data_IF_617323442425
#
_entry.id   IF_617323442425
#
_cell.length_a   1.000
_cell.length_b   1.000
_cell.length_c   1.000
_cell.angle_alpha   90.00
_cell.angle_beta   90.00
_cell.angle_gamma   90.00
#
_symmetry.space_group_name_H-M   'P 1'
#
loop_
_entity.id
_entity.type
_entity.pdbx_description
1 polymer ?
#
# COMPACT_ATOMS: atom_id res chain seq x y z
N UNK A 1 7.38 0.48 -5.69
CA UNK A 1 5.93 0.30 -6.15
C UNK A 1 5.46 -1.06 -7.04
N UNK A 2 7.02 -1.62 -7.72
CA UNK A 2 6.30 -2.42 -8.56
C UNK A 2 5.36 -3.85 -7.65
N UNK A 3 5.58 -4.10 -6.66
CA UNK A 3 4.78 -4.94 -5.43
C UNK A 3 3.46 -4.71 -4.98
N UNK A 4 3.12 -3.20 -4.94
CA UNK A 4 1.33 -2.75 -4.70
C UNK A 4 1.13 -2.48 -5.96
N UNK A 5 1.56 -2.55 -7.10
CA UNK A 5 1.44 -2.88 -8.74
C UNK A 5 0.57 -3.85 -9.23
N UNK A 6 1.18 -4.94 -8.68
CA UNK A 6 1.01 -6.36 -8.61
C UNK A 6 -0.83 -6.82 -7.72
N UNK A 7 -0.43 -6.22 -6.25
CA UNK A 7 -2.41 -6.13 -6.08
C UNK A 7 -2.98 -5.79 -6.71
N UNK A 8 -2.94 -4.80 -7.16
CA UNK A 8 -3.62 -3.70 -8.28
C UNK A 8 -4.17 -4.75 -9.16
N UNK A 9 -3.36 -5.32 -9.48
CA UNK A 9 -3.60 -6.18 -10.87
C UNK A 9 -3.97 -7.33 -10.22
N UNK A 10 -4.56 -7.69 -9.22
CA UNK A 10 -4.87 -8.94 -8.57
C UNK A 10 -4.33 -10.24 -9.05
N UNK A 11 -2.78 -9.97 -8.29
CA UNK A 11 -1.64 -11.17 -8.92
C UNK A 11 -1.81 -11.81 -7.05
N UNK A 12 -2.42 -11.22 -6.04
CA UNK A 12 -2.34 -11.59 -5.01
C UNK A 12 -3.31 -11.05 -4.05
N UNK A 13 -3.69 -12.09 -3.05
CA UNK A 13 -4.40 -11.47 -1.97
C UNK A 13 -4.44 -10.13 -1.36
N UNK A 14 -5.86 -9.72 -0.40
CA UNK A 14 -5.51 -8.41 0.39
C UNK A 14 -4.32 -9.09 1.59
N UNK A 15 -4.89 -10.49 1.81
CA UNK A 15 -3.85 -10.49 3.48
C UNK A 15 -2.35 -10.70 3.30
N UNK A 16 -1.91 -11.53 1.75
CA UNK A 16 -0.83 -11.52 1.34
C UNK A 16 0.07 -10.16 0.95
N UNK A 17 -0.90 -9.60 0.23
CA UNK A 17 -0.45 -8.09 -0.18
C UNK A 17 -0.42 -7.47 1.62
N UNK A 18 -0.95 -7.28 2.27
CA UNK A 18 -1.33 -6.46 3.62
C UNK A 18 0.38 -7.15 4.32
N UNK A 19 0.12 -8.28 4.63
CA UNK A 19 1.32 -9.03 5.69
C UNK A 19 2.64 -8.59 4.83
N UNK A 20 2.85 -9.16 3.74
CA UNK A 20 4.41 -9.22 2.67
C UNK A 20 4.17 -7.68 2.67
N UNK A 21 3.75 -6.59 2.24
CA UNK A 21 3.68 -4.89 1.99
C UNK A 21 4.56 -4.67 3.39
N UNK A 22 4.28 -4.25 4.35
CA UNK A 22 4.65 -4.35 6.04
C UNK A 22 6.20 -4.67 5.93
N UNK A 23 6.05 -6.21 6.25
CA UNK A 23 7.41 -6.65 6.10
C UNK A 23 8.27 -6.18 4.81
N UNK A 24 8.36 -5.79 3.67
CA UNK A 24 8.93 -5.29 2.69
C UNK A 24 9.49 -4.09 3.33
N UNK A 25 8.12 -3.06 3.92
CA UNK A 25 8.48 -2.04 3.86
C UNK A 25 9.47 -1.77 5.07
N UNK A 26 9.66 -2.77 6.21
CA UNK A 26 10.21 -2.47 7.26
C UNK A 26 11.92 -2.70 6.79
N UNK A 27 11.88 -3.88 5.89
CA UNK A 27 13.73 -4.49 5.72
C UNK A 27 13.99 -2.85 4.61
N UNK A 28 12.98 -2.24 3.80
CA UNK A 28 13.38 -0.72 3.32
C UNK A 28 13.66 -0.21 4.07
N UNK A 29 13.03 0.06 5.09
CA UNK A 29 13.44 1.33 5.98
C UNK A 29 14.76 0.55 7.24
N UNK A 30 15.12 -0.23 7.56
CA UNK A 30 16.14 -0.76 8.25
C UNK A 30 17.34 -0.84 7.09
N UNK A 31 17.47 -0.46 6.09
CA UNK A 31 18.48 -1.04 5.04
C UNK A 31 18.59 0.77 4.27
N UNK A 32 17.73 1.75 5.55
CA UNK A 32 17.61 2.82 4.68
C UNK A 32 17.50 3.07 3.08
N UNK A 33 16.46 2.32 2.49
CA UNK A 33 16.04 2.42 0.73
C UNK A 33 15.40 3.10 0.76
N UNK A 34 14.75 3.43 1.95
CA UNK A 34 13.62 4.71 1.71
C UNK A 34 13.62 6.22 1.72
N UNK A 35 14.67 6.53 1.95
CA UNK A 35 15.49 7.48 1.65
C UNK A 35 15.96 7.79 0.45
N UNK A 36 15.43 7.19 -0.83
CA UNK A 36 16.49 7.05 -1.62
C UNK A 36 14.84 7.23 -2.80
N UNK A 37 13.65 7.37 -1.91
CA UNK A 37 12.31 7.69 -3.08
C UNK A 37 12.43 9.11 -2.64
N UNK A 38 11.91 9.99 -3.95
CA UNK A 38 11.40 11.12 -4.10
C UNK A 38 10.17 11.50 -3.37
N UNK A 39 9.86 12.40 -2.86
CA UNK A 39 8.73 13.10 -1.93
C UNK A 39 7.58 12.30 -2.85
N UNK A 40 6.94 12.60 -3.62
CA UNK A 40 5.96 11.99 -4.57
C UNK A 40 5.88 10.69 -4.54
N UNK A 41 6.79 9.31 -4.48
CA UNK A 41 6.79 8.16 -4.27
C UNK A 41 6.99 8.26 -2.75
N UNK A 42 7.45 8.64 -2.02
CA UNK A 42 7.45 7.97 -0.79
C UNK A 42 6.26 8.68 0.06
N UNK A 43 5.64 9.50 -0.17
CA UNK A 43 4.10 9.71 0.42
C UNK A 43 3.33 8.25 -0.25
N UNK A 44 3.27 8.34 -1.75
CA UNK A 44 2.51 7.02 -1.48
C UNK A 44 2.67 5.74 -0.69
N UNK A 45 4.04 5.70 -0.98
CA UNK A 45 4.38 4.04 -0.06
C UNK A 45 3.83 4.28 0.65
N UNK A 46 4.12 5.19 1.55
CA UNK A 46 4.04 5.29 3.22
C UNK A 46 1.94 5.47 3.47
N UNK A 47 1.61 5.83 2.17
CA UNK A 47 -0.28 6.02 2.29
C UNK A 47 -0.05 4.74 2.77
N UNK A 48 -0.05 3.81 1.17
CA UNK A 48 -0.32 2.12 1.09
C UNK A 48 0.28 1.40 2.63
N UNK A 49 1.32 1.63 2.84
CA UNK A 49 1.93 1.55 4.18
C UNK A 49 0.53 1.68 5.16
N UNK A 50 0.13 2.56 5.37
CA UNK A 50 -1.06 2.46 6.50
C UNK A 50 -2.49 2.14 5.66
N UNK A 51 -2.60 2.13 4.51
CA UNK A 51 -4.12 1.29 4.23
C UNK A 51 -3.93 -0.39 4.91
N UNK A 52 -2.67 -0.93 4.40
CA UNK A 52 -2.46 -2.54 4.54
C UNK A 52 -2.11 -2.68 6.10
N UNK A 53 -1.91 -1.51 7.12
CA UNK A 53 -1.67 -1.80 8.23
C UNK A 53 -3.37 -1.88 8.67
N UNK A 54 -4.10 -1.20 8.20
CA UNK A 54 -5.50 -1.21 8.94
C UNK A 54 -6.57 -2.13 8.38
N UNK A 55 -5.93 -3.33 7.31
CA UNK A 55 -6.54 -4.25 6.78
C UNK A 55 -6.97 -4.72 8.05
N UNK A 56 -8.23 -5.69 7.86
CA UNK A 56 -8.51 -6.80 8.54
C UNK A 56 -9.37 -7.77 7.61
N UNK A 57 -9.55 -9.36 7.60
CA UNK A 57 -9.49 -9.99 6.59
C UNK A 57 -11.45 -10.55 7.39
N UNK A 58 -11.04 -11.21 8.64
CA UNK A 58 -12.46 -11.13 9.37
C UNK A 58 -13.08 -10.49 9.91
N UNK A 59 -14.61 -10.67 9.24
CA UNK A 59 -15.85 -9.83 9.10
C UNK A 59 -15.69 -9.34 11.33
N UNK A 60 -15.75 -10.35 11.79
CA UNK A 60 -16.36 -10.47 13.74
C UNK A 60 -15.23 -9.65 14.10
N UNK A 61 -14.00 -9.50 13.62
CA UNK A 61 -12.68 -8.88 14.39
C UNK A 61 -12.80 -7.57 13.79
N UNK A 62 -12.93 -7.08 12.45
CA UNK A 62 -12.74 -5.83 11.57
C UNK A 62 -13.64 -5.11 12.32
N UNK A 63 -12.92 -4.10 13.15
CA UNK A 63 -13.37 -2.66 13.37
C UNK A 63 -13.60 -1.55 12.02
N UNK A 64 -15.11 -1.08 12.46
CA UNK A 64 -15.42 0.61 11.72
C UNK A 64 -14.37 1.35 10.79
N UNK A 65 -13.26 1.20 11.10
CA UNK A 65 -12.19 1.98 10.94
C UNK A 65 -11.16 1.13 9.78
N UNK A 66 -11.35 -0.13 10.05
CA UNK A 66 -10.27 -1.06 9.29
C UNK A 66 -11.17 -1.15 7.81
N UNK A 67 -9.81 -1.48 6.97
CA UNK A 67 -10.54 -2.29 5.41
C UNK A 67 -10.60 -3.52 5.37
N UNK A 68 -11.59 -4.39 4.76
CA UNK A 68 -12.08 -5.04 4.18
C UNK A 68 -10.64 -5.44 2.72
N UNK A 69 -10.94 -6.63 2.18
CA UNK A 69 -10.33 -6.29 0.98
C UNK A 69 -10.68 -5.97 -0.24
N UNK A 70 -11.94 -5.31 -0.26
CA UNK A 70 -12.37 -4.43 -1.57
C UNK A 70 -11.38 -3.01 -1.01
N UNK A 71 -11.80 -2.56 -0.17
CA UNK A 71 -11.66 -1.61 0.78
C UNK A 71 -9.73 -1.34 0.63
N UNK A 72 -9.21 -2.06 1.17
CA UNK A 72 -7.88 -2.14 0.70
C UNK A 72 -7.41 -2.06 -0.81
N UNK A 73 -7.77 -2.76 -1.77
CA UNK A 73 -7.56 -2.62 -2.88
C UNK A 73 -7.99 -1.11 -3.83
N UNK A 74 -9.41 -0.52 -3.49
CA UNK A 74 -9.47 0.61 -3.84
C UNK A 74 -8.74 1.63 -3.55
N UNK A 75 -8.23 1.75 -2.19
CA UNK A 75 -7.46 2.88 -1.42
C UNK A 75 -5.88 2.76 -2.07
N UNK A 76 -5.67 1.18 -2.32
CA UNK A 76 -4.00 1.49 -3.49
C UNK A 76 -4.29 1.99 -4.73
N UNK A 77 -5.32 1.64 -5.24
CA UNK A 77 -5.52 1.82 -6.87
C UNK A 77 -5.35 3.37 -6.63
N UNK A 78 -6.34 3.84 -5.69
CA UNK A 78 -6.12 5.99 -5.44
C UNK A 78 -4.92 6.37 -5.33
N UNK A 79 -4.47 5.83 -4.56
CA UNK A 79 -2.86 6.24 -4.14
C UNK A 79 -1.91 6.05 -5.83
N UNK A 80 -2.07 4.71 -5.91
CA UNK A 80 -0.92 4.55 -6.72
C UNK A 80 -1.47 5.67 -8.28
N UNK A 81 -2.90 6.18 -8.13
CA UNK A 81 -3.57 6.90 -9.67
C UNK A 81 -3.26 8.15 -9.07
N UNK A 82 -3.29 8.69 -7.85
CA UNK A 82 -3.17 10.22 -7.18
C UNK A 82 -1.44 10.36 -7.59
N UNK A 83 -0.51 8.91 -7.27
CA UNK A 83 0.86 9.44 -7.54
C UNK A 83 1.22 9.50 -8.73
N UNK A 84 0.89 8.80 -10.06
CA UNK A 84 0.37 9.03 -11.35
C UNK A 84 0.20 10.26 -12.04
N UNK A 85 -0.50 10.88 -11.63
CA UNK A 85 -1.25 12.18 -12.09
C UNK A 85 -0.46 13.39 -11.35
N UNK A 86 0.34 13.27 -10.14
CA UNK A 86 1.45 14.27 -9.13
C UNK A 86 2.57 13.74 -10.10
N UNK A 87 3.05 13.05 -10.77
CA UNK A 87 4.30 13.05 -11.34
C UNK A 87 4.40 13.01 -12.98
N UNK A 88 3.04 12.95 -13.46
CA UNK A 88 2.84 13.70 -15.10
C UNK A 88 2.61 14.93 -15.51
N UNK A 89 2.43 15.39 -13.91
CA UNK A 89 2.52 17.37 -14.22
C UNK A 89 3.45 18.15 -14.52
N UNK A 90 5.02 17.55 -14.82
CA UNK A 90 6.15 17.86 -15.31
C UNK A 90 6.01 17.88 -16.90
#
# INVERSE_FOLDING_TARGET
MMFAQSFVNERMSAQVFSESYIELWKIERDLDLLALDDAALSTCLSSIFCAADMYCDEEVDRHAYELDAAQLHAAVVAKIDEWKHSTTAL
#
